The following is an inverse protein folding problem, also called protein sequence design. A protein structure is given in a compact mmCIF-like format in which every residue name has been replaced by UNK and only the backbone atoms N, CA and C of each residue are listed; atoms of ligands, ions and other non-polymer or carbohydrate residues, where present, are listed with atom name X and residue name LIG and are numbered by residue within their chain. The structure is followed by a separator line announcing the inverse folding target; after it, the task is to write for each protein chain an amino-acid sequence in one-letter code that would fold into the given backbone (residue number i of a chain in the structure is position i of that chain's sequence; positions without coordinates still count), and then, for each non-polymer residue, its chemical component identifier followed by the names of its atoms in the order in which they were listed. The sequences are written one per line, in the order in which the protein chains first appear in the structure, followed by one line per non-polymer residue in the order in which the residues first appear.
data_IF_480144808130
#
_entry.id   IF_480144808130
#
_cell.length_a   1.000
_cell.length_b   1.000
_cell.length_c   1.000
_cell.angle_alpha   90.00
_cell.angle_beta   90.00
_cell.angle_gamma   90.00
#
_symmetry.space_group_name_H-M   'P 1'
#
loop_
_entity.id
_entity.type
_entity.pdbx_description
1 polymer ?
#
# COMPACT_ATOMS: atom_id res chain seq x y z
N UNK A 1 15.73 -6.82 27.63
CA UNK A 1 14.26 -6.91 28.23
C UNK A 1 13.68 -5.61 27.15
N UNK A 2 14.32 -4.51 27.69
CA UNK A 2 13.57 -2.74 27.09
C UNK A 2 13.23 -3.00 26.07
N UNK A 3 14.34 -2.97 25.09
CA UNK A 3 15.07 -2.68 23.83
C UNK A 3 13.72 -3.71 23.23
N UNK A 4 13.59 -4.48 22.91
CA UNK A 4 12.80 -5.60 21.97
C UNK A 4 11.34 -5.19 22.39
N UNK A 5 10.81 -5.15 23.62
CA UNK A 5 9.39 -4.32 24.09
C UNK A 5 9.31 -3.22 23.18
N UNK A 6 10.58 -2.32 23.14
CA UNK A 6 10.22 -1.15 22.96
C UNK A 6 10.17 -0.97 21.27
N UNK A 7 10.92 -2.06 20.66
CA UNK A 7 10.67 -2.52 18.95
C UNK A 7 9.42 -2.84 18.72
N UNK A 8 9.12 -4.03 19.37
CA UNK A 8 7.34 -4.20 19.11
C UNK A 8 6.40 -3.23 19.30
N UNK A 9 6.45 -1.83 20.49
CA UNK A 9 5.89 -1.34 20.24
C UNK A 9 5.83 -0.47 19.45
N UNK A 10 6.88 -0.24 18.88
CA UNK A 10 6.77 0.52 17.29
C UNK A 10 6.29 -0.14 16.60
N UNK A 11 6.24 -1.23 16.17
CA UNK A 11 5.86 -2.61 15.40
C UNK A 11 4.54 -2.12 15.02
N UNK A 12 3.80 -2.18 16.20
CA UNK A 12 2.32 -2.20 16.72
C UNK A 12 1.87 -0.76 16.95
N UNK A 13 2.62 0.50 16.72
CA UNK A 13 1.83 2.02 16.55
C UNK A 13 0.24 1.80 15.87
N UNK A 14 -0.12 1.33 14.95
CA UNK A 14 -0.90 1.03 14.36
C UNK A 14 -2.39 0.72 15.31
N UNK A 15 -2.11 -0.04 16.12
CA UNK A 15 -2.90 -0.97 17.22
C UNK A 15 -3.10 -0.47 18.49
N UNK A 16 -2.64 0.56 18.63
CA UNK A 16 -2.67 1.42 20.03
C UNK A 16 -3.34 2.45 19.87
N UNK A 17 -4.26 2.70 20.95
CA UNK A 17 -4.96 3.94 21.10
C UNK A 17 -4.65 5.16 20.62
N UNK A 18 -5.43 6.26 20.04
CA UNK A 18 -4.84 7.45 20.00
C UNK A 18 -3.87 8.18 21.04
N UNK A 19 -2.87 8.45 21.30
CA UNK A 19 -2.47 9.84 22.13
C UNK A 19 -3.43 10.87 22.06
N UNK A 20 -2.94 11.67 23.33
CA UNK A 20 -3.69 13.06 23.16
C UNK A 20 -3.81 13.71 22.36
N UNK A 21 -2.01 14.15 21.72
CA UNK A 21 -2.15 14.75 20.73
C UNK A 21 -3.32 14.20 19.78
N UNK A 22 -2.94 12.98 19.39
CA UNK A 22 -3.36 12.72 17.77
C UNK A 22 -5.12 12.59 18.19
N UNK A 23 -5.82 12.43 19.28
CA UNK A 23 -6.93 12.68 19.71
C UNK A 23 -7.67 13.48 19.00
N UNK A 24 -7.00 14.83 19.91
CA UNK A 24 -7.29 15.91 19.24
C UNK A 24 -7.59 16.19 17.57
N UNK A 25 -6.78 15.79 16.63
CA UNK A 25 -7.08 15.50 15.02
C UNK A 25 -8.14 15.06 15.05
N UNK A 26 -8.07 13.64 15.44
CA UNK A 26 -9.46 12.71 15.17
C UNK A 26 -10.58 13.39 15.32
N UNK A 27 -10.62 14.29 16.52
CA UNK A 27 -12.06 15.03 17.32
C UNK A 27 -12.19 16.07 16.33
N UNK A 28 -11.35 16.97 15.39
CA UNK A 28 -11.78 18.04 14.27
C UNK A 28 -11.90 17.54 13.29
N UNK A 29 -11.52 15.95 12.84
CA UNK A 29 -12.00 15.37 11.38
C UNK A 29 -13.02 15.16 11.85
N UNK A 30 -14.13 14.40 12.95
CA UNK A 30 -15.08 14.21 13.14
C UNK A 30 -15.81 15.07 13.61
N UNK A 31 -15.70 16.32 14.19
CA UNK A 31 -16.32 17.12 14.03
C UNK A 31 -17.21 17.62 12.29
N UNK A 32 -15.91 17.94 11.67
CA UNK A 32 -16.25 18.15 10.09
C UNK A 32 -16.65 17.28 9.27
N UNK A 33 -16.70 16.06 9.73
CA UNK A 33 -17.12 15.15 8.62
C UNK A 33 -17.90 13.60 8.66
N UNK A 34 -18.21 13.64 10.38
CA UNK A 34 -18.94 12.76 10.80
C UNK A 34 -18.93 11.80 10.83
N UNK A 35 -20.16 10.53 10.76
CA UNK A 35 -19.63 9.46 10.18
C UNK A 35 -19.06 8.83 8.36
N UNK A 36 -19.45 10.11 7.61
CA UNK A 36 -18.43 10.22 6.35
C UNK A 36 -16.98 9.76 6.39
N UNK A 37 -16.56 10.27 7.48
CA UNK A 37 -15.20 9.77 7.15
C UNK A 37 -15.23 8.36 8.88
N UNK A 38 -14.89 7.32 8.31
CA UNK A 38 -15.11 6.09 9.22
C UNK A 38 -13.95 6.17 10.08
N UNK A 39 -14.34 5.70 11.03
CA UNK A 39 -13.91 5.48 12.47
C UNK A 39 -12.09 5.49 12.19
N UNK A 40 -11.67 3.99 11.61
CA UNK A 40 -10.60 3.68 11.03
C UNK A 40 -9.75 4.60 9.96
N UNK A 41 -10.58 5.59 8.89
CA UNK A 41 -9.86 6.64 8.10
C UNK A 41 -9.27 7.68 8.65
N UNK A 42 -10.46 8.20 10.28
CA UNK A 42 -10.12 9.40 10.60
C UNK A 42 -8.79 9.25 11.88
N UNK A 43 -8.81 7.70 12.36
CA UNK A 43 -7.70 7.50 13.11
C UNK A 43 -6.62 7.34 11.76
N UNK A 44 -6.43 7.24 10.64
CA UNK A 44 -5.37 7.09 9.78
C UNK A 44 -5.28 8.73 9.36
N UNK A 45 -5.71 9.41 9.16
CA UNK A 45 -5.56 10.88 9.18
C UNK A 45 -4.97 11.83 10.14
N UNK A 46 -5.77 11.18 11.74
CA UNK A 46 -5.28 11.68 12.96
C UNK A 46 -3.63 11.36 12.99
N UNK A 47 -3.01 10.08 12.48
CA UNK A 47 -1.72 9.74 12.52
C UNK A 47 -0.80 10.32 11.36
N UNK A 48 -1.11 10.55 10.11
CA UNK A 48 -0.72 10.48 8.81
C UNK A 48 0.78 11.96 9.14
N UNK A 49 0.26 12.97 9.21
CA UNK A 49 1.36 14.23 9.41
C UNK A 49 2.01 14.23 10.64
N UNK A 50 2.70 13.55 11.81
CA UNK A 50 3.19 14.00 12.76
C UNK A 50 4.30 14.08 12.11
N UNK A 51 5.05 14.09 11.40
CA UNK A 51 6.01 14.81 10.82
C UNK A 51 6.46 16.51 10.62
N UNK A 52 5.02 16.67 10.27
CA UNK A 52 4.64 18.00 10.39
C UNK A 52 4.73 18.90 11.66
N UNK A 53 5.90 19.72 11.74
CA UNK A 53 6.25 20.74 12.88
C UNK A 53 5.48 22.43 12.84
N UNK A 54 5.14 22.40 12.04
CA UNK A 54 4.83 24.02 12.16
C UNK A 54 3.13 24.30 12.19
N UNK A 55 2.70 23.80 11.61
CA UNK A 55 0.78 23.62 11.52
C UNK A 55 0.40 22.54 11.00
N UNK A 56 0.60 21.44 11.66
CA UNK A 56 0.39 20.04 11.56
C UNK A 56 -1.24 20.23 11.56
N UNK A 57 -1.99 21.13 12.53
CA UNK A 57 -3.85 20.83 12.62
C UNK A 57 -4.27 21.09 10.94
N UNK A 58 -3.65 22.57 10.77
CA UNK A 58 -3.88 23.13 9.10
C UNK A 58 -3.78 22.00 8.16
N UNK A 59 -2.57 21.48 8.04
CA UNK A 59 -2.25 20.11 6.68
C UNK A 59 -3.04 19.00 7.22
N UNK A 60 -3.30 18.28 8.21
CA UNK A 60 -3.47 17.45 8.82
C UNK A 60 -5.86 18.01 7.66
N UNK A 61 -6.15 19.04 8.33
CA UNK A 61 -8.00 19.25 8.04
C UNK A 61 -7.62 19.46 6.67
N UNK A 62 -6.65 20.34 5.91
CA UNK A 62 -6.59 20.54 4.23
C UNK A 62 -6.59 19.49 3.11
N UNK A 63 -5.69 18.47 4.26
CA UNK A 63 -5.17 16.70 3.24
C UNK A 63 -6.51 16.27 3.24
N UNK A 64 -7.54 16.30 4.66
CA UNK A 64 -8.12 15.54 4.62
C UNK A 64 -9.28 15.53 4.30
N UNK A 65 -9.70 17.58 3.85
CA UNK A 65 -10.58 17.76 3.06
C UNK A 65 -10.29 17.23 1.54
N UNK A 66 -9.43 17.12 1.09
CA UNK A 66 -8.96 17.23 -0.13
C UNK A 66 -9.00 15.92 -0.85
N UNK A 67 -8.56 14.28 0.33
CA UNK A 67 -9.09 13.72 0.19
C UNK A 67 -10.51 12.87 0.56
N UNK A 68 -10.96 13.68 1.37
CA UNK A 68 -12.66 13.65 1.56
C UNK A 68 -13.76 13.70 -0.10
N UNK A 69 -13.28 14.74 -0.75
CA UNK A 69 -13.49 15.37 -1.84
C UNK A 69 -13.65 14.39 -2.91
N UNK A 70 -11.78 13.83 -3.03
CA UNK A 70 -11.49 12.53 -4.16
C UNK A 70 -12.58 11.19 -3.96
N UNK A 71 -12.63 10.46 -2.58
CA UNK A 71 -12.96 9.72 -1.92
C UNK A 71 -14.81 9.90 -2.24
N UNK A 72 -15.44 10.88 -2.98
CA UNK A 72 -16.85 11.42 -2.76
C UNK A 72 -16.88 11.31 -4.54
N UNK A 73 -15.61 11.76 -4.76
CA UNK A 73 -15.88 12.11 -6.59
C UNK A 73 -15.96 10.72 -7.18
N UNK A 74 -15.10 9.68 -6.64
CA UNK A 74 -14.94 8.56 -7.24
C UNK A 74 -15.77 7.46 -6.52
N UNK A 75 -16.77 7.71 -5.58
CA UNK A 75 -17.49 6.86 -5.08
C UNK A 75 -17.15 6.30 -4.17
N UNK A 76 -15.92 6.17 -3.30
CA UNK A 76 -15.07 5.03 -2.83
C UNK A 76 -16.10 4.15 -2.16
N UNK A 77 -16.71 4.43 -1.59
CA UNK A 77 -17.56 3.46 -0.41
C UNK A 77 -18.28 2.02 -1.08
N UNK A 78 -18.65 2.41 -2.45
CA UNK A 78 -19.29 1.56 -3.54
C UNK A 78 -18.36 1.03 -4.80
N UNK A 79 -16.88 1.39 -4.46
CA UNK A 79 -15.72 1.32 -5.65
C UNK A 79 -15.89 -0.50 -5.73
N UNK A 80 -15.73 -1.31 -4.19
CA UNK A 80 -15.96 -2.71 -4.43
C UNK A 80 -16.78 -3.11 -5.14
N UNK A 81 -17.91 -2.76 -4.86
CA UNK A 81 -18.98 -3.15 -5.41
C UNK A 81 -19.31 -2.88 -7.51
N UNK A 82 -18.57 -1.41 -7.66
CA UNK A 82 -18.35 -0.90 -9.21
C UNK A 82 -18.07 -1.96 -9.71
N UNK A 83 -18.67 -2.28 -10.77
CA UNK A 83 -17.94 -2.99 -12.21
C UNK A 83 -17.14 -2.04 -12.77
N UNK A 84 -15.77 -1.65 -13.15
CA UNK A 84 -15.04 -0.97 -13.73
C UNK A 84 -14.81 -1.15 -15.57
N UNK A 85 -14.06 -0.67 -16.28
CA UNK A 85 -13.95 -0.72 -17.87
C UNK A 85 -12.81 -1.76 -17.51
N UNK A 86 -13.23 -3.17 -18.25
CA UNK A 86 -11.72 -3.70 -18.92
C UNK A 86 -11.56 -4.56 -17.79
N UNK A 87 -11.83 -4.98 -16.18
CA UNK A 87 -11.42 -5.70 -15.31
C UNK A 87 -10.25 -6.60 -15.36
N UNK A 88 -11.07 -7.69 -16.42
CA UNK A 88 -10.23 -8.85 -16.77
C UNK A 88 -8.97 -8.26 -17.55
N UNK A 89 -8.77 -7.24 -18.41
CA UNK A 89 -7.72 -6.85 -19.14
C UNK A 89 -6.43 -6.62 -18.50
N UNK A 90 -7.07 -5.39 -17.83
CA UNK A 90 -5.99 -5.10 -16.47
C UNK A 90 -5.61 -5.84 -15.39
N UNK A 91 -6.09 -6.04 -14.89
CA UNK A 91 -5.16 -7.71 -13.93
C UNK A 91 -4.45 -8.59 -15.29
N UNK A 92 -4.55 -8.40 -16.30
CA UNK A 92 -3.99 -9.56 -16.84
C UNK A 92 -2.41 -8.32 -17.27
N UNK A 93 -2.78 -6.99 -17.65
CA UNK A 93 -1.96 -6.22 -18.23
C UNK A 93 -0.41 -5.64 -16.73
N UNK A 94 -1.55 -5.99 -15.56
CA UNK A 94 -0.49 -5.44 -14.53
C UNK A 94 -1.45 -6.37 -13.01
N UNK A 95 -0.77 -7.59 -13.39
CA UNK A 95 -1.39 -9.01 -12.19
C UNK A 95 -0.09 -8.35 -10.81
N UNK A 96 -1.27 -8.21 -9.97
CA UNK A 96 -0.92 -7.71 -8.64
C UNK A 96 -1.12 -8.93 -7.53
N UNK A 97 -1.04 -9.57 -6.50
CA UNK A 97 -1.27 -10.58 -5.65
C UNK A 97 -1.03 -10.38 -4.00
N UNK A 98 -1.99 -10.82 -3.13
CA UNK A 98 -1.79 -10.98 -1.59
C UNK A 98 -0.60 -12.09 -1.57
N UNK A 99 0.61 -12.32 -1.16
CA UNK A 99 1.75 -13.78 -1.22
C UNK A 99 1.27 -13.76 0.30
N UNK A 100 0.80 -13.30 1.07
CA UNK A 100 0.48 -13.69 2.86
C UNK A 100 0.57 -12.34 3.99
N UNK A 101 0.92 -12.68 4.90
CA UNK A 101 0.93 -11.89 6.17
C UNK A 101 2.16 -11.94 6.65
N UNK A 102 2.86 -10.66 7.09
CA UNK A 102 4.06 -10.71 8.05
C UNK A 102 3.52 -11.45 9.57
N UNK A 103 4.52 -11.83 10.57
CA UNK A 103 3.97 -12.02 12.00
C UNK A 103 2.94 -10.84 12.71
N UNK A 104 2.93 -10.01 12.55
CA UNK A 104 1.79 -9.13 12.92
C UNK A 104 0.76 -8.96 11.93
N UNK A 105 0.31 -9.68 10.77
CA UNK A 105 -1.17 -9.34 10.12
C UNK A 105 -0.98 -8.44 9.10
N UNK A 106 -0.03 -8.01 9.01
CA UNK A 106 0.23 -6.81 7.93
C UNK A 106 0.07 -7.73 6.58
N UNK A 107 -0.76 -7.19 5.57
CA UNK A 107 -1.27 -7.95 4.47
C UNK A 107 0.60 -7.77 3.43
N UNK A 108 1.37 -8.70 2.75
CA UNK A 108 1.73 -8.55 2.05
C UNK A 108 1.52 -8.43 0.37
N UNK A 109 1.47 -7.41 0.07
CA UNK A 109 1.11 -7.34 -1.83
C UNK A 109 2.31 -7.28 -2.36
N UNK A 110 2.14 -8.53 -2.94
CA UNK A 110 3.64 -8.93 -3.92
C UNK A 110 2.86 -8.48 -6.02
N UNK A 111 4.12 -7.47 -6.57
CA UNK A 111 3.75 -6.96 -7.90
C UNK A 111 5.43 -7.32 -8.86
N UNK A 112 5.14 -7.79 -9.84
CA UNK A 112 6.36 -8.27 -10.62
C UNK A 112 6.37 -7.42 -11.82
N UNK A 113 7.19 -6.20 -11.99
CA UNK A 113 7.37 -5.76 -13.18
C UNK A 113 7.40 -6.24 -14.35
N UNK A 114 8.43 -7.60 -14.66
CA UNK A 114 8.78 -8.41 -15.89
C UNK A 114 6.75 -8.69 -16.39
N UNK A 115 6.32 -9.09 -15.26
CA UNK A 115 4.72 -9.63 -15.71
C UNK A 115 3.77 -8.13 -15.95
N UNK A 116 4.29 -7.39 -16.08
CA UNK A 116 3.76 -5.71 -16.66
C UNK A 116 3.57 -5.71 -18.21
N UNK A 117 2.63 -5.51 -18.64
CA UNK A 117 2.37 -5.99 -20.00
C UNK A 117 2.01 -3.91 -20.33
N UNK A 118 3.67 -3.30 -20.29
CA UNK A 118 3.45 -1.97 -20.28
C UNK A 118 2.96 -1.57 -21.58
N UNK A 119 3.14 -2.18 -22.87
CA UNK A 119 2.80 -1.77 -24.08
C UNK A 119 1.20 -1.98 -24.58
N UNK A 120 0.40 -3.14 -23.89
CA UNK A 120 -0.76 -3.47 -24.11
C UNK A 120 -1.39 -2.00 -22.72
N UNK A 121 -1.24 -2.30 -21.78
CA UNK A 121 -1.49 -0.98 -20.82
C UNK A 121 -1.85 0.20 -21.33
N UNK A 122 -0.64 0.70 -21.97
CA UNK A 122 -0.46 2.29 -22.76
C UNK A 122 -1.75 2.01 -23.76
N UNK A 123 -1.75 1.06 -24.58
CA UNK A 123 -2.51 0.97 -25.61
C UNK A 123 -4.03 0.92 -25.27
N UNK A 124 -4.14 0.13 -24.04
CA UNK A 124 -5.67 0.38 -23.97
C UNK A 124 -6.52 1.05 -23.01
N UNK A 125 -5.60 1.45 -21.86
CA UNK A 125 -6.03 2.43 -21.13
C UNK A 125 -5.56 4.10 -20.82
N UNK A 126 -6.92 5.01 -20.63
CA UNK A 126 -6.04 6.60 -19.90
C UNK A 126 -6.05 6.41 -18.87
N UNK A 127 -5.12 7.19 -18.15
CA UNK A 127 -5.11 7.79 -16.55
C UNK A 127 -5.95 7.18 -15.84
N UNK A 128 -7.27 8.12 -15.88
CA UNK A 128 -8.32 8.16 -15.09
C UNK A 128 -8.96 6.43 -14.93
N UNK A 129 -9.01 5.39 -16.03
CA UNK A 129 -9.42 4.25 -16.04
C UNK A 129 -8.56 3.67 -15.43
N UNK A 130 -6.92 3.81 -15.27
CA UNK A 130 -5.95 2.91 -14.40
C UNK A 130 -6.00 3.62 -13.14
N UNK A 131 -6.23 4.67 -12.61
CA UNK A 131 -6.13 5.50 -11.39
C UNK A 131 -7.66 4.63 -10.38
N UNK A 132 -8.56 4.72 -11.49
CA UNK A 132 -9.74 4.15 -11.02
C UNK A 132 -9.46 2.85 -10.27
N UNK A 133 -8.64 1.47 -11.40
CA UNK A 133 -8.49 0.09 -10.71
C UNK A 133 -8.04 0.42 -9.97
N UNK A 134 -6.85 1.24 -9.81
CA UNK A 134 -5.82 1.45 -8.56
C UNK A 134 -6.94 1.75 -7.23
N UNK A 135 -7.58 2.78 -7.37
CA UNK A 135 -8.21 2.93 -6.31
C UNK A 135 -8.97 1.99 -5.62
N UNK A 136 -9.55 0.97 -6.75
CA UNK A 136 -10.72 -0.07 -6.09
C UNK A 136 -9.36 -1.44 -5.91
N UNK A 137 -8.38 -1.29 -6.27
CA UNK A 137 -6.96 -2.15 -5.54
C UNK A 137 -7.17 -1.87 -4.18
N UNK A 138 -6.67 -0.61 -4.02
CA UNK A 138 -6.36 0.09 -2.33
C UNK A 138 -7.74 -0.59 -1.77
N UNK A 139 -9.01 -0.05 -1.87
CA UNK A 139 -10.06 -0.82 -1.00
C UNK A 139 -10.18 -1.76 -0.61
N UNK A 140 -9.59 -2.84 -1.83
CA UNK A 140 -9.67 -4.10 -2.45
C UNK A 140 -8.65 -4.40 -0.66
N UNK A 141 -7.56 -3.97 -0.64
CA UNK A 141 -6.58 -4.29 0.50
C UNK A 141 -6.94 -4.20 1.70
N UNK A 142 -7.58 -2.98 1.87
CA UNK A 142 -8.48 -1.94 2.88
C UNK A 142 -9.67 -3.25 3.78
N UNK A 143 -10.10 -4.05 2.41
CA UNK A 143 -11.05 -4.85 2.92
C UNK A 143 -10.19 -5.56 3.95
N UNK A 144 -9.13 -6.06 2.70
CA UNK A 144 -8.80 -7.52 3.72
C UNK A 144 -7.89 -7.38 4.80
N UNK A 145 -7.12 -6.08 5.12
CA UNK A 145 -6.73 -6.04 6.37
C UNK A 145 -8.08 -5.51 7.32
N UNK A 146 -9.40 -5.15 7.19
CA UNK A 146 -10.26 -5.02 7.76
C UNK A 146 -10.72 -6.74 8.49
N UNK A 147 -10.59 -7.65 7.44
CA UNK A 147 -10.31 -9.33 8.03
C UNK A 147 -9.56 -9.96 8.77
N UNK A 148 -8.52 -9.02 8.60
CA UNK A 148 -7.43 -9.52 9.04
C UNK A 148 -7.40 -8.91 10.64
N UNK A 149 -7.88 -7.51 10.49
CA UNK A 149 -8.19 -6.83 12.34
C UNK A 149 -9.07 -8.02 12.92
N UNK A 150 -10.15 -8.04 12.32
CA UNK A 150 -11.24 -8.61 13.04
C UNK A 150 -10.84 -10.06 13.50
N UNK A 151 -10.08 -11.07 12.75
CA UNK A 151 -9.22 -12.43 13.11
C UNK A 151 -8.05 -11.86 14.24
N UNK A 152 -6.96 -10.96 14.29
CA UNK A 152 -6.55 -10.79 15.13
C UNK A 152 -6.86 -10.32 16.46
N UNK A 153 -7.85 -9.79 16.29
CA UNK A 153 -8.52 -8.70 17.76
C UNK A 153 -8.12 -7.27 18.00
N UNK A 154 -7.25 -6.93 16.75
CA UNK A 154 -6.15 -5.62 16.92
C UNK A 154 -6.62 -5.22 15.57
N UNK A 155 -6.25 -3.21 15.48
CA UNK A 155 -6.15 -3.13 14.33
C UNK A 155 -5.09 -3.05 13.45
N UNK A 156 -5.66 -3.16 12.45
CA UNK A 156 -4.34 -2.94 10.88
C UNK A 156 -4.83 -2.48 10.03
N UNK A 157 -4.28 -1.39 9.66
CA UNK A 157 -4.53 -0.58 8.61
C UNK A 157 -3.21 -0.55 7.82
N UNK A 158 -2.20 -1.19 8.06
CA UNK A 158 -0.92 -1.09 6.82
C UNK A 158 -0.49 -2.07 6.47
N UNK A 159 0.01 -2.30 5.21
CA UNK A 159 0.21 -2.92 4.77
C UNK A 159 1.92 -3.44 4.06
N UNK A 160 2.37 -4.81 3.48
CA UNK A 160 3.89 -4.53 3.34
C UNK A 160 3.92 -4.85 1.58
N UNK A 161 4.36 -4.03 0.70
CA UNK A 161 4.72 -4.03 -0.64
C UNK A 161 6.07 -4.50 -0.81
N UNK A 162 5.99 -5.69 -1.59
CA UNK A 162 6.87 -6.06 -2.53
C UNK A 162 6.99 -6.04 -4.07
N UNK A 163 8.04 -5.20 -4.75
CA UNK A 163 8.09 -4.92 -5.96
C UNK A 163 9.34 -5.99 -6.34
N UNK A 164 9.41 -6.91 -7.12
CA UNK A 164 10.12 -7.39 -8.30
C UNK A 164 10.45 -6.87 -9.30
N UNK A 165 11.84 -6.22 -9.58
CA UNK A 165 12.51 -5.27 -10.23
C UNK A 165 12.69 -6.21 -11.54
N UNK A 166 12.49 -7.54 -11.27
CA UNK A 166 13.21 -8.27 -12.39
C UNK A 166 12.50 -7.76 -14.21
N UNK A 167 13.40 -7.56 -15.01
CA UNK A 167 12.53 -7.16 -16.57
C UNK A 167 12.79 -5.93 -16.53
N UNK A 168 12.96 -5.10 -15.44
CA UNK A 168 12.97 -3.61 -15.49
C UNK A 168 14.38 -3.19 -16.59
N UNK A 169 14.23 -2.63 -16.84
CA UNK A 169 15.24 -2.48 -18.20
C UNK A 169 15.48 -0.72 -19.07
N UNK A 170 16.06 -0.54 -19.77
CA UNK A 170 16.07 1.28 -20.07
C UNK A 170 14.28 1.72 -20.89
N UNK A 171 13.70 0.93 -21.33
CA UNK A 171 12.09 1.66 -21.74
C UNK A 171 11.54 2.13 -20.71
N UNK A 172 11.36 0.85 -19.92
CA UNK A 172 10.58 1.14 -18.53
C UNK A 172 10.83 2.14 -17.34
N UNK A 173 12.34 2.93 -18.18
CA UNK A 173 13.15 4.36 -17.22
C UNK A 173 13.03 5.59 -18.03
N UNK A 174 12.25 5.47 -19.28
CA UNK A 174 12.10 6.40 -20.16
C UNK A 174 11.16 7.75 -19.01
N UNK A 175 11.08 8.47 -19.66
CA UNK A 175 10.63 10.04 -18.93
C UNK A 175 8.66 9.72 -19.33
N UNK A 176 8.94 9.06 -20.26
CA UNK A 176 7.14 9.56 -20.47
C UNK A 176 6.61 8.16 -19.59
N UNK A 177 7.22 7.15 -19.53
CA UNK A 177 6.68 6.03 -18.68
C UNK A 177 6.63 6.71 -17.11
N UNK A 178 7.77 7.12 -16.57
CA UNK A 178 7.59 8.05 -15.63
C UNK A 178 6.82 8.64 -15.09
N UNK A 179 6.60 9.56 -16.33
CA UNK A 179 5.53 10.38 -16.08
C UNK A 179 4.29 9.93 -16.00
N UNK A 180 3.59 9.16 -16.73
CA UNK A 180 2.44 7.98 -16.83
C UNK A 180 2.27 7.68 -15.10
N UNK A 181 3.45 6.62 -14.69
CA UNK A 181 3.04 6.26 -13.21
C UNK A 181 3.03 7.11 -12.06
N UNK A 182 3.99 7.83 -11.96
CA UNK A 182 3.98 9.19 -11.46
C UNK A 182 2.43 9.45 -10.78
N UNK A 183 1.32 9.80 -11.68
CA UNK A 183 0.03 9.65 -10.56
C UNK A 183 -0.26 8.40 -9.94
N UNK A 184 0.00 7.02 -10.41
CA UNK A 184 -0.55 5.97 -10.21
C UNK A 184 0.22 5.96 -8.34
N UNK A 185 1.88 6.22 -8.59
CA UNK A 185 2.40 6.32 -6.95
C UNK A 185 1.35 7.16 -6.20
N UNK A 186 1.31 7.99 -6.43
CA UNK A 186 0.82 9.46 -5.92
C UNK A 186 -0.57 9.10 -5.26
N UNK A 187 -1.14 8.30 -5.87
CA UNK A 187 -3.01 7.88 -5.42
C UNK A 187 -2.53 7.09 -4.00
N UNK A 188 -1.24 6.38 -3.51
CA UNK A 188 -1.42 6.04 -2.89
C UNK A 188 -0.94 6.63 -1.58
N UNK A 189 0.19 7.63 -1.95
CA UNK A 189 0.89 8.52 -0.94
C UNK A 189 0.09 9.70 -0.64
N UNK A 190 -1.08 10.31 -1.50
CA UNK A 190 -1.70 11.40 -1.26
C UNK A 190 -2.97 10.60 -0.67
N UNK A 191 -3.70 9.75 -1.12
CA UNK A 191 -5.46 9.48 -0.87
C UNK A 191 -5.22 8.01 -0.35
N UNK A 192 -4.73 7.28 0.14
CA UNK A 192 -4.37 6.34 1.55
C UNK A 192 -2.94 6.71 2.45
N UNK A 193 -3.00 7.99 3.08
CA UNK A 193 -2.05 8.13 4.18
C UNK A 193 -1.81 6.91 4.91
N UNK A 194 -0.32 6.93 5.57
CA UNK A 194 -0.13 6.26 6.78
C UNK A 194 -0.62 4.73 6.45
N UNK A 195 -1.02 4.22 5.40
CA UNK A 195 -1.28 3.16 4.76
C UNK A 195 0.39 2.20 4.72
N UNK A 196 1.27 2.71 4.31
CA UNK A 196 2.68 1.78 4.59
C UNK A 196 2.83 1.61 5.90
N UNK A 197 3.65 -0.26 5.58
CA UNK A 197 4.31 -0.58 6.70
C UNK A 197 5.65 -0.56 6.39
N UNK A 198 5.69 -1.47 5.10
CA UNK A 198 7.26 -1.53 4.50
C UNK A 198 6.85 -1.96 3.06
N UNK A 199 8.29 -1.50 2.21
CA UNK A 199 7.94 -1.81 0.81
C UNK A 199 9.61 -2.15 0.39
N UNK A 200 9.58 -3.40 -0.23
CA UNK A 200 10.82 -4.24 -0.24
C UNK A 200 10.75 -3.86 -1.91
N UNK A 201 11.89 -3.34 -2.58
CA UNK A 201 12.36 -3.32 -4.23
C UNK A 201 13.67 -4.15 -4.18
N UNK A 202 12.95 -5.55 -5.02
CA UNK A 202 13.10 -7.03 -4.96
C UNK A 202 14.27 -6.99 -6.69
N UNK A 203 15.15 -7.87 -7.12
CA UNK A 203 15.88 -7.93 -7.78
C UNK A 203 16.24 -6.38 -8.57
N UNK A 204 16.68 -5.48 -7.84
CA UNK A 204 16.77 -4.20 -8.47
C UNK A 204 18.46 -3.98 -9.48
N UNK A 205 17.93 -4.13 -10.55
CA UNK A 205 18.93 -4.09 -11.85
C UNK A 205 19.84 -3.41 -11.42
N UNK A 206 20.95 -2.70 -11.75
CA UNK A 206 22.14 -1.73 -11.86
C UNK A 206 21.56 -0.45 -12.31
N UNK A 207 20.91 -0.78 -13.72
CA UNK A 207 20.60 1.03 -13.95
C UNK A 207 18.85 1.51 -12.99
N UNK A 208 18.63 0.92 -12.48
CA UNK A 208 17.46 1.26 -11.39
C UNK A 208 18.08 2.19 -10.45
N UNK A 209 18.86 2.40 -9.63
CA UNK A 209 19.92 2.96 -9.27
C UNK A 209 19.83 4.57 -9.70
N UNK A 210 19.62 5.03 -11.24
CA UNK A 210 19.90 6.01 -11.82
C UNK A 210 18.33 6.18 -11.48
N UNK A 211 17.57 5.90 -11.66
CA UNK A 211 16.42 6.05 -12.16
C UNK A 211 15.81 6.02 -10.47
N UNK A 212 16.21 5.43 -9.24
CA UNK A 212 15.79 5.18 -8.55
C UNK A 212 16.21 6.84 -7.32
N UNK A 213 17.24 7.66 -7.79
CA UNK A 213 17.51 9.08 -7.38
C UNK A 213 17.00 10.12 -8.00
N UNK A 214 16.35 9.89 -9.46
CA UNK A 214 15.36 10.88 -9.60
C UNK A 214 13.73 10.41 -8.55
N UNK A 215 13.11 8.99 -8.92
CA UNK A 215 12.24 8.72 -8.41
C UNK A 215 12.18 9.42 -7.17
N UNK A 216 12.82 8.99 -6.18
CA UNK A 216 12.74 9.12 -4.69
C UNK A 216 12.91 10.78 -3.99
N UNK A 217 13.02 11.30 -5.43
CA UNK A 217 12.73 12.83 -5.00
C UNK A 217 11.16 13.39 -5.05
N UNK A 218 10.36 12.63 -5.77
CA UNK A 218 9.08 12.49 -5.77
C UNK A 218 8.21 12.14 -4.33
N UNK A 219 8.77 11.13 -3.55
CA UNK A 219 8.38 10.45 -2.78
C UNK A 219 8.95 10.95 -1.43
N UNK A 220 7.71 10.95 -0.50
CA UNK A 220 8.06 11.43 0.53
C UNK A 220 8.55 11.07 1.46
N UNK A 221 9.36 12.09 2.67
CA UNK A 221 10.42 11.38 2.95
C UNK A 221 10.32 10.43 4.32
N UNK A 222 8.96 10.10 4.78
CA UNK A 222 8.73 9.27 5.90
C UNK A 222 8.39 7.72 4.77
N UNK A 223 7.72 7.81 3.39
CA UNK A 223 7.38 6.79 2.65
C UNK A 223 9.27 6.72 2.53
N UNK A 224 10.31 7.13 2.12
CA UNK A 224 11.57 6.87 2.11
C UNK A 224 12.37 5.69 3.13
N UNK A 225 12.15 6.24 4.29
CA UNK A 225 12.53 5.60 5.13
C UNK A 225 11.86 4.03 5.28
N UNK A 226 10.72 3.56 4.81
CA UNK A 226 9.57 2.20 4.54
C UNK A 226 10.66 1.32 3.47
N UNK A 227 10.82 2.17 2.17
CA UNK A 227 11.75 1.60 1.29
C UNK A 227 13.19 0.84 1.76
N UNK A 228 12.94 -0.76 1.12
CA UNK A 228 14.57 -1.24 1.16
C UNK A 228 14.85 -1.59 -0.23
N UNK A 229 16.06 -1.81 -0.79
CA UNK A 229 15.99 -2.17 -2.16
C UNK A 229 17.10 -3.21 -1.95
N UNK A 230 16.89 -4.26 -2.65
CA UNK A 230 17.81 -5.57 -2.86
C UNK A 230 18.22 -6.04 -3.88
N UNK A 231 19.24 -6.07 -4.34
CA UNK A 231 19.95 -6.34 -5.45
C UNK A 231 19.29 -8.09 -5.97
N UNK A 232 19.28 -8.85 -4.92
CA UNK A 232 18.75 -10.20 -5.29
C UNK A 232 17.75 -10.90 -3.98
N UNK A 233 16.95 -11.70 -4.30
CA UNK A 233 15.79 -12.42 -3.56
C UNK A 233 16.90 -12.89 -2.23
N UNK A 234 18.15 -13.64 -2.63
CA UNK A 234 18.80 -14.03 -1.11
C UNK A 234 18.98 -12.90 -0.48
N UNK A 235 19.88 -11.41 -0.57
CA UNK A 235 19.25 -10.71 -0.04
C UNK A 235 18.37 -10.17 0.98
N UNK A 236 16.97 -10.18 -0.01
CA UNK A 236 15.88 -9.72 0.54
C UNK A 236 15.28 -10.38 1.50
N UNK A 237 15.62 -12.06 1.52
CA UNK A 237 14.81 -13.37 2.38
C UNK A 237 15.67 -13.21 3.46
N UNK A 238 16.95 -12.62 3.87
CA UNK A 238 17.56 -12.31 5.01
C UNK A 238 16.64 -11.58 5.77
N UNK A 239 16.51 -10.47 5.21
CA UNK A 239 15.80 -9.14 5.57
C UNK A 239 14.46 -9.61 6.27
N UNK A 240 14.07 -10.17 5.18
CA UNK A 240 12.27 -10.89 5.36
C UNK A 240 12.28 -11.31 6.74
N UNK A 241 13.32 -12.05 6.77
CA UNK A 241 13.55 -13.22 7.87
C UNK A 241 13.48 -12.49 9.19
N UNK A 242 14.53 -11.35 9.29
CA UNK A 242 14.57 -10.56 10.48
C UNK A 242 12.90 -9.61 10.54
N UNK A 243 12.42 -9.13 9.62
CA UNK A 243 11.31 -8.49 9.73
C UNK A 243 9.96 -9.61 10.09
N UNK A 244 10.06 -10.72 10.40
CA UNK A 244 9.37 -12.02 11.02
C UNK A 244 8.24 -12.37 9.66
N UNK A 245 8.72 -11.34 8.82
CA UNK A 245 7.23 -12.32 7.37
C UNK A 245 7.65 -14.04 6.72
N UNK A 246 6.58 -14.55 7.00
CA UNK A 246 6.95 -16.03 7.07
C UNK A 246 7.63 -16.66 5.49
N UNK A 247 8.12 -17.68 5.41
CA UNK A 247 8.30 -17.91 4.05
C UNK A 247 7.28 -18.25 3.12
N UNK A 248 5.96 -19.09 3.91
CA UNK A 248 4.70 -19.21 3.28
C UNK A 248 3.80 -17.38 2.73
N UNK A 249 4.20 -16.84 3.20
CA UNK A 249 4.09 -15.52 2.88
C UNK A 249 4.67 -14.94 1.70
N UNK A 250 6.24 -15.38 1.37
CA UNK A 250 7.17 -15.16 0.37
C UNK A 250 6.57 -15.58 -0.88
N UNK A 251 6.61 -14.86 -2.25
CA UNK A 251 6.26 -15.63 -3.44
C UNK A 251 7.54 -16.74 -3.83
N UNK A 252 7.30 -17.17 -4.29
CA UNK A 252 8.23 -18.77 -5.02
C UNK A 252 9.15 -18.19 -5.84
N UNK A 253 8.77 -17.14 -6.39
CA UNK A 253 9.72 -16.53 -6.96
C UNK A 253 11.07 -15.77 -7.14
N UNK A 254 10.87 -15.47 -5.59
CA UNK A 254 11.81 -15.21 -4.53
C UNK A 254 12.42 -16.00 -3.56
N UNK A 255 12.36 -17.36 -3.92
CA UNK A 255 12.53 -18.16 -3.02
C UNK A 255 11.21 -18.30 -2.49
N UNK A 256 10.36 -17.89 -1.61
CA UNK A 256 9.53 -18.42 -0.85
C UNK A 256 8.84 -19.78 -1.01
N UNK A 257 7.61 -19.64 -0.51
CA UNK A 257 6.64 -20.61 -0.52
C UNK A 257 4.99 -20.37 -1.54
N UNK A 258 4.78 -19.30 -1.13
CA UNK A 258 3.96 -18.95 -1.51
C UNK A 258 3.53 -18.99 -2.68
N UNK A 259 2.54 -19.65 -3.00
CA UNK A 259 1.43 -19.08 -4.69
C UNK A 259 0.96 -17.84 -4.97
N UNK A 260 0.44 -17.28 -3.98
CA UNK A 260 -0.01 -16.44 -3.51
C UNK A 260 -1.72 -16.22 -4.05
N UNK A 261 -2.60 -15.30 -3.74
CA UNK A 261 -3.85 -15.03 -4.28
C UNK A 261 -4.18 -13.69 -5.29
N UNK A 262 -4.66 -14.00 -6.58
CA UNK A 262 -4.51 -12.87 -7.13
C UNK A 262 -5.84 -11.81 -6.82
N UNK A 263 -5.12 -10.46 -6.92
CA UNK A 263 -5.89 -9.19 -6.55
C UNK A 263 -6.72 -9.04 -7.70
N UNK A 264 -7.52 -9.65 -8.33
CA UNK A 264 -8.39 -8.79 -9.26
C UNK A 264 -10.43 -8.81 -8.77
N UNK A 265 -10.71 -8.33 -10.09
CA UNK A 265 -11.88 -8.42 -9.60
C UNK A 265 -12.84 -9.58 -9.39
N UNK A 266 -12.89 -10.99 -9.65
CA UNK A 266 -13.64 -11.60 -8.93
C UNK A 266 -13.71 -12.15 -7.95
N UNK A 267 -13.34 -10.75 -6.91
CA UNK A 267 -13.29 -10.88 -4.91
C UNK A 267 -15.05 -10.80 -4.85
N UNK A 268 -15.23 -11.59 -3.81
CA UNK A 268 -16.46 -11.62 -3.05
C UNK A 268 -16.25 -11.50 -1.55
N UNK A 269 -16.56 -9.69 -0.89
CA UNK A 269 -15.65 -9.53 0.82
C UNK A 269 -15.81 -11.01 1.95
N UNK A 270 -16.78 -11.94 1.74
CA UNK A 270 -16.19 -12.82 2.16
C UNK A 270 -15.03 -14.43 1.92
N UNK A 271 -14.47 -14.00 1.11
CA UNK A 271 -13.33 -14.58 0.98
C UNK A 271 -11.79 -13.89 1.05
N UNK A 272 -12.28 -12.51 2.31
CA UNK A 272 -10.78 -12.25 2.62
C UNK A 272 -10.60 -13.22 3.26
N UNK A 273 -9.16 -12.95 3.72
CA UNK A 273 -8.34 -14.27 4.60
C UNK A 273 -8.93 -14.63 5.87
N UNK A 274 -10.03 -15.29 5.76
CA UNK A 274 -10.44 -16.35 7.33
C UNK A 274 -9.16 -16.42 8.21
N UNK A 275 -9.63 -16.28 9.66
CA UNK A 275 -9.30 -17.02 10.28
C UNK A 275 -9.10 -18.74 10.35
N UNK A 276 -7.65 -18.77 9.44
CA UNK A 276 -7.25 -20.18 9.67
C UNK A 276 -7.87 -21.01 10.39
N UNK A 277 -7.92 -22.12 9.88
CA UNK A 277 -8.10 -23.48 9.78
C UNK A 277 -6.39 -23.44 10.35
#
# INVERSE_FOLDING_TARGET
MTDIVATEIVLLDESLPLNEIDQGFYDAIKAEYGTACTEEFCIRLARAYRAEKKNRMGKTMAETKKIMDWRKQINANELLNTKLDQPELFSQCWPSMISGEDYYGHIVNYERLKDIQLDTFLSNFNLEQVLSHRAKHMERMHAEMNAVSKRVGRRIYKHICIFDLSGVGLKHLSPSVINFLKPIFDLGQIYYPESLFRMYLVNAPFVFWGTWKIISNFIDPETKEKIQIFKNAESFLVEARKARIPMTSIPKSLGGQSSGRMLDDTFVVGDCISPTQ
#
